data_IF_980571522969
#
_entry.id   IF_980571522969
#
_cell.length_a   1.000
_cell.length_b   1.000
_cell.length_c   1.000
_cell.angle_alpha   90.00
_cell.angle_beta   90.00
_cell.angle_gamma   90.00
#
_symmetry.space_group_name_H-M   'P 1'
#
loop_
_entity.id
_entity.type
_entity.pdbx_description
1 polymer ?
#
# COMPACT_ATOMS: atom_id res chain seq x y z
N UNK A 1 -0.81 -51.51 18.33
CA UNK A 1 -0.02 -51.90 17.70
C UNK A 1 -0.83 -51.10 16.13
N UNK A 2 -2.20 -51.89 15.45
CA UNK A 2 -3.36 -51.39 14.71
C UNK A 2 -3.70 -50.27 14.78
N UNK A 3 -4.22 -50.21 16.39
CA UNK A 3 -5.13 -49.33 16.65
C UNK A 3 -4.15 -47.69 17.23
N UNK A 4 -3.02 -48.14 17.77
CA UNK A 4 -2.29 -46.85 17.75
C UNK A 4 -1.54 -46.02 16.23
N UNK A 5 -1.35 -47.04 15.25
CA UNK A 5 -1.32 -46.34 13.93
C UNK A 5 -2.41 -45.70 13.70
N UNK A 6 -3.39 -46.15 13.62
CA UNK A 6 -5.20 -45.37 13.02
C UNK A 6 -4.89 -44.25 14.31
N UNK A 7 -5.23 -43.90 15.17
CA UNK A 7 -4.91 -42.92 15.89
C UNK A 7 -3.81 -41.92 15.53
N UNK A 8 -3.07 -42.17 15.29
CA UNK A 8 -1.86 -41.40 14.57
C UNK A 8 -2.13 -40.84 13.12
N UNK A 9 -2.57 -41.85 12.27
CA UNK A 9 -3.15 -41.13 11.19
C UNK A 9 -4.61 -39.90 11.52
N UNK A 10 -5.33 -40.56 11.75
CA UNK A 10 -6.71 -39.60 12.64
C UNK A 10 -6.20 -38.28 12.71
N UNK A 11 -4.97 -38.41 14.11
CA UNK A 11 -4.21 -37.16 14.76
C UNK A 11 -3.42 -36.18 13.70
N UNK A 12 -2.81 -36.71 12.11
CA UNK A 12 -2.29 -36.23 11.12
C UNK A 12 -3.26 -35.92 10.33
N UNK A 13 -4.29 -36.32 9.97
CA UNK A 13 -5.47 -35.60 9.38
C UNK A 13 -6.04 -34.91 9.52
N UNK A 14 -6.42 -34.82 11.09
CA UNK A 14 -7.32 -33.60 11.62
C UNK A 14 -6.02 -32.63 11.91
N UNK A 15 -4.69 -32.89 12.16
CA UNK A 15 -3.79 -31.42 11.90
C UNK A 15 -3.44 -31.03 10.75
N UNK A 16 -3.81 -31.88 9.75
CA UNK A 16 -3.93 -31.28 8.35
C UNK A 16 -5.05 -30.72 7.69
N UNK A 17 -6.04 -30.58 8.44
CA UNK A 17 -7.23 -30.11 8.00
C UNK A 17 -7.46 -28.90 8.94
N UNK A 18 -6.89 -29.07 9.58
CA UNK A 18 -6.96 -27.65 10.78
C UNK A 18 -5.91 -26.35 9.67
N UNK A 19 -4.31 -26.92 9.61
CA UNK A 19 -3.52 -26.40 9.23
C UNK A 19 -4.18 -25.52 7.92
N UNK A 20 -4.84 -26.60 6.97
CA UNK A 20 -5.75 -25.88 5.86
C UNK A 20 -6.74 -24.75 6.20
N UNK A 21 -7.59 -24.97 7.38
CA UNK A 21 -8.34 -23.81 7.31
C UNK A 21 -7.73 -23.29 7.85
N UNK A 22 -6.88 -23.14 8.73
CA UNK A 22 -6.20 -21.71 9.12
C UNK A 22 -4.97 -21.41 8.11
N UNK A 23 -5.16 -21.10 6.82
CA UNK A 23 -4.69 -20.64 5.98
C UNK A 23 -5.35 -20.34 4.48
N UNK A 24 -6.35 -20.90 5.04
CA UNK A 24 -7.86 -20.49 3.86
C UNK A 24 -8.68 -19.17 4.59
N UNK A 25 -8.73 -19.03 5.91
CA UNK A 25 -9.86 -18.39 6.72
C UNK A 25 -8.90 -16.70 6.50
N UNK A 26 -9.75 -15.46 6.33
CA UNK A 26 -9.18 -14.47 6.08
C UNK A 26 -8.78 -13.90 7.39
N UNK A 27 -7.39 -13.20 7.08
CA UNK A 27 -6.44 -12.64 7.55
C UNK A 27 -6.82 -11.31 8.34
N UNK A 28 -6.42 -10.89 9.99
CA UNK A 28 -6.80 -9.92 10.75
C UNK A 28 -5.61 -9.12 9.86
N UNK A 29 -5.59 -7.44 10.41
CA UNK A 29 -4.82 -6.44 9.72
C UNK A 29 -3.31 -6.77 9.84
N UNK A 30 -3.00 -6.87 10.91
CA UNK A 30 -1.45 -7.42 11.35
C UNK A 30 -1.02 -8.56 10.80
N UNK A 31 -1.71 -9.76 10.32
CA UNK A 31 -1.61 -10.94 9.58
C UNK A 31 -1.26 -10.64 8.31
N UNK A 32 -2.43 -9.97 7.59
CA UNK A 32 -2.61 -9.15 6.35
C UNK A 32 -1.11 -8.28 5.72
N UNK A 33 -0.77 -7.51 6.18
CA UNK A 33 0.26 -6.36 6.55
C UNK A 33 1.76 -7.63 6.15
N UNK A 34 1.60 -8.73 7.34
CA UNK A 34 2.87 -9.41 7.23
C UNK A 34 3.30 -10.55 6.11
N UNK A 35 1.92 -11.02 6.16
CA UNK A 35 1.96 -11.78 5.07
C UNK A 35 1.84 -11.05 3.45
N UNK A 36 1.55 -9.65 3.42
CA UNK A 36 2.07 -9.14 2.04
C UNK A 36 4.03 -9.15 1.76
N UNK A 37 4.09 -8.49 3.24
CA UNK A 37 5.61 -8.58 3.17
C UNK A 37 6.48 -9.97 2.81
N UNK A 38 5.99 -11.00 3.23
CA UNK A 38 6.77 -12.30 3.24
C UNK A 38 6.07 -13.12 1.68
N UNK A 39 4.83 -12.65 1.53
CA UNK A 39 4.44 -13.30 -0.21
C UNK A 39 4.51 -12.52 -1.75
N UNK A 40 4.05 -10.93 -1.34
CA UNK A 40 4.42 -10.54 -2.11
C UNK A 40 5.48 -9.24 -2.18
N UNK A 41 6.54 -9.13 -1.51
CA UNK A 41 8.00 -8.63 -1.95
C UNK A 41 8.43 -9.43 -3.03
N UNK A 42 8.66 -8.74 -4.06
CA UNK A 42 9.07 -8.94 -5.56
C UNK A 42 10.62 -8.58 -5.52
N UNK A 43 11.77 -9.63 -5.44
CA UNK A 43 13.38 -9.64 -5.92
C UNK A 43 13.03 -9.69 -7.37
N UNK A 44 12.67 -8.18 -7.45
CA UNK A 44 12.70 -7.27 -9.00
C UNK A 44 14.09 -7.85 -9.85
N UNK A 45 14.46 -8.84 -10.58
CA UNK A 45 15.51 -8.97 -11.15
C UNK A 45 15.60 -8.49 -12.36
N UNK A 46 15.21 -7.20 -12.83
CA UNK A 46 15.59 -6.25 -13.91
C UNK A 46 16.55 -6.58 -14.72
N UNK A 47 16.52 -7.26 -15.72
CA UNK A 47 17.59 -8.03 -16.54
C UNK A 47 17.82 -6.63 -17.20
N UNK A 48 19.57 -6.26 -17.30
CA UNK A 48 19.40 -4.93 -18.44
C UNK A 48 19.47 -5.51 -19.60
N UNK A 49 19.20 -5.78 -20.94
CA UNK A 49 18.59 -6.41 -21.88
C UNK A 49 19.65 -5.23 -22.43
N UNK A 50 21.02 -5.06 -22.58
CA UNK A 50 21.70 -3.80 -23.18
C UNK A 50 21.54 -3.41 -24.47
N UNK A 51 21.09 -4.75 -24.94
CA UNK A 51 21.07 -4.43 -26.95
C UNK A 51 19.62 -4.49 -27.18
N UNK A 52 18.76 -3.90 -26.59
CA UNK A 52 17.11 -3.82 -26.78
C UNK A 52 16.75 -2.16 -25.87
N UNK A 53 17.72 -0.93 -26.29
CA UNK A 53 16.96 0.12 -25.67
C UNK A 53 15.84 0.67 -25.72
N UNK A 54 14.81 0.83 -24.64
CA UNK A 54 13.76 1.33 -25.03
C UNK A 54 13.63 2.59 -26.45
N UNK A 55 13.28 1.78 -27.47
CA UNK A 55 12.61 3.21 -28.72
C UNK A 55 11.61 4.08 -28.14
N UNK A 56 11.71 4.35 -27.04
CA UNK A 56 10.85 5.72 -26.54
C UNK A 56 11.81 6.64 -27.44
N UNK A 57 11.41 8.17 -27.84
CA UNK A 57 11.84 9.24 -28.11
C UNK A 57 11.92 9.79 -27.08
N UNK A 58 13.26 9.91 -26.17
CA UNK A 58 13.76 10.55 -25.08
C UNK A 58 13.27 12.00 -25.76
N UNK A 59 12.23 12.46 -24.86
CA UNK A 59 11.57 13.17 -24.56
C UNK A 59 12.12 14.06 -23.67
N UNK A 60 12.77 15.51 -24.55
CA UNK A 60 13.57 16.19 -24.20
C UNK A 60 12.32 17.03 -22.84
N UNK A 61 12.19 17.10 -21.87
CA UNK A 61 11.25 17.75 -20.99
C UNK A 61 11.73 19.23 -21.03
N UNK A 62 11.82 19.70 -22.25
CA UNK A 62 11.57 21.36 -21.91
C UNK A 62 10.94 21.52 -21.13
N UNK A 63 10.48 22.75 -20.25
CA UNK A 63 9.41 22.80 -19.48
C UNK A 63 8.91 21.95 -18.46
N UNK A 64 9.22 20.88 -17.94
CA UNK A 64 9.24 20.16 -16.89
C UNK A 64 9.89 20.43 -15.47
N UNK A 65 9.12 20.91 -14.84
CA UNK A 65 9.74 21.30 -13.20
C UNK A 65 10.36 20.38 -12.30
N UNK A 66 11.94 19.65 -12.96
CA UNK A 66 12.39 18.90 -11.61
C UNK A 66 13.02 20.14 -10.62
N UNK A 67 12.72 19.27 -9.59
CA UNK A 67 13.09 19.72 -8.43
C UNK A 67 15.00 19.64 -8.46
N UNK A 68 15.35 20.60 -8.58
CA UNK A 68 16.43 20.74 -7.67
C UNK A 68 17.26 19.91 -6.77
N UNK A 69 16.67 19.72 -5.47
CA UNK A 69 16.70 19.17 -4.78
C UNK A 69 15.82 18.07 -4.31
N UNK A 70 16.41 17.16 -3.46
CA UNK A 70 16.00 16.14 -2.59
C UNK A 70 16.03 16.28 -1.16
N UNK A 71 15.08 16.84 -0.12
CA UNK A 71 15.49 16.75 1.41
C UNK A 71 14.63 15.45 1.68
N UNK A 72 15.78 14.95 2.70
CA UNK A 72 14.98 14.12 3.51
C UNK A 72 14.04 14.17 4.25
N UNK A 73 12.88 13.07 4.51
CA UNK A 73 12.22 13.36 5.46
C UNK A 73 12.13 12.97 6.74
N UNK A 74 13.07 13.65 7.63
CA UNK A 74 13.79 13.84 8.28
C UNK A 74 12.68 12.99 9.93
N UNK A 75 11.43 13.28 9.60
CA UNK A 75 10.36 13.03 10.73
C UNK A 75 9.31 11.78 10.06
N UNK A 76 9.58 11.40 9.09
CA UNK A 76 8.87 10.15 8.55
C UNK A 76 8.94 8.94 9.38
N UNK A 77 9.66 8.43 10.42
CA UNK A 77 9.51 7.52 11.03
C UNK A 77 8.40 7.78 12.41
N UNK A 78 8.57 8.37 12.48
CA UNK A 78 8.05 9.81 14.06
C UNK A 78 6.62 9.51 13.59
N UNK A 79 6.18 10.01 12.42
CA UNK A 79 4.87 10.35 11.50
C UNK A 79 4.41 9.03 11.20
N UNK A 80 5.05 7.90 11.10
CA UNK A 80 4.65 6.56 10.45
C UNK A 80 4.17 5.80 11.67
N UNK A 81 4.77 6.02 13.06
CA UNK A 81 4.88 5.16 14.15
C UNK A 81 3.48 5.72 14.94
N UNK A 82 3.25 6.88 14.75
CA UNK A 82 1.68 7.59 15.48
C UNK A 82 0.67 7.15 14.12
N UNK A 83 1.08 7.21 13.21
CA UNK A 83 -0.71 6.44 12.42
C UNK A 83 -0.51 5.31 12.48
N UNK A 84 0.51 4.30 12.62
CA UNK A 84 0.09 3.35 13.22
C UNK A 84 -0.48 2.82 14.68
N UNK A 85 0.11 3.50 15.42
CA UNK A 85 -0.70 3.31 17.17
C UNK A 85 -1.54 4.07 16.69
N UNK A 86 -2.30 4.78 16.34
CA UNK A 86 -3.75 5.22 15.68
C UNK A 86 -4.51 4.42 15.24
N UNK A 87 -4.28 3.78 14.34
CA UNK A 87 -4.54 2.45 13.23
C UNK A 87 -4.67 1.12 14.39
N UNK A 88 -3.97 0.95 14.81
CA UNK A 88 -3.88 0.04 15.62
C UNK A 88 -5.20 0.04 16.73
N UNK A 89 -4.73 1.20 17.60
CA UNK A 89 -5.88 1.90 18.79
C UNK A 89 -7.09 1.81 18.18
N UNK A 90 -7.71 2.18 16.92
CA UNK A 90 -9.10 2.11 16.56
C UNK A 90 -9.63 1.30 15.85
N UNK A 91 -8.39 0.57 14.98
CA UNK A 91 -9.35 -0.92 14.45
C UNK A 91 -9.23 -2.04 15.05
N UNK A 92 -10.33 -2.79 14.76
CA UNK A 92 -10.67 -4.33 16.10
C UNK A 92 -9.23 -5.27 15.26
N UNK A 93 -8.00 -5.47 16.34
CA UNK A 93 -7.24 -6.41 16.59
C UNK A 93 -7.56 -8.09 15.73
N UNK A 94 -9.05 -8.36 16.07
CA UNK A 94 -9.39 -9.69 15.75
C UNK A 94 -10.07 -9.91 14.51
N UNK A 95 -10.22 -8.72 14.11
CA UNK A 95 -11.14 -8.60 12.51
C UNK A 95 -10.38 -9.03 11.73
N UNK A 96 -10.88 -10.43 11.40
CA UNK A 96 -10.53 -11.38 9.99
C UNK A 96 -11.55 -10.77 8.73
N UNK A 97 -10.72 -9.82 8.47
CA UNK A 97 -11.13 -9.08 7.22
C UNK A 97 -10.94 -8.77 6.08
N UNK A 98 -9.40 -9.49 5.83
CA UNK A 98 -8.04 -9.44 4.72
C UNK A 98 -8.34 -10.98 4.22
N UNK A 99 -7.40 -10.67 2.91
CA UNK A 99 -6.88 -11.47 2.37
C UNK A 99 -6.47 -13.34 2.95
N UNK A 100 -6.87 -14.48 2.34
CA UNK A 100 -6.08 -15.25 3.22
C UNK A 100 -4.57 -15.23 2.94
N UNK A 101 -3.81 -16.26 3.57
CA UNK A 101 -2.59 -16.50 3.35
C UNK A 101 -2.75 -17.31 1.95
N UNK A 102 -3.61 -18.17 1.98
CA UNK A 102 -3.36 -19.14 0.62
C UNK A 102 -3.05 -18.00 -0.86
N UNK A 103 -4.60 -17.39 -0.83
CA UNK A 103 -4.84 -16.45 -1.91
C UNK A 103 -3.18 -15.47 -2.03
N UNK A 104 -2.55 -14.84 -1.08
CA UNK A 104 -1.42 -13.96 -0.90
C UNK A 104 -0.27 -15.14 -1.59
N UNK A 105 0.16 -16.18 -1.27
CA UNK A 105 1.36 -17.13 -1.20
C UNK A 105 1.12 -16.94 -2.88
N UNK A 106 -0.53 -17.55 -3.11
CA UNK A 106 -0.81 -17.92 -4.68
C UNK A 106 -0.50 -16.76 -5.74
N UNK A 107 -0.75 -15.93 -5.03
CA UNK A 107 -0.35 -14.50 -6.08
C UNK A 107 0.34 -13.69 -5.96
N UNK A 108 1.59 -14.01 -4.80
CA UNK A 108 3.25 -13.97 -4.62
C UNK A 108 3.98 -15.01 -5.90
N UNK A 109 3.15 -16.16 -5.56
CA UNK A 109 4.04 -17.30 -7.10
C UNK A 109 3.32 -17.01 -8.24
N UNK A 110 2.27 -16.51 -8.69
CA UNK A 110 2.41 -15.91 -9.91
C UNK A 110 2.59 -14.61 -10.32
N UNK A 111 2.97 -13.69 -9.39
CA UNK A 111 3.91 -12.55 -9.87
C UNK A 111 5.71 -12.84 -9.66
N UNK A 112 5.62 -13.57 -9.24
CA UNK A 112 7.25 -13.94 -9.32
C UNK A 112 7.42 -14.64 -10.50
N UNK A 113 6.58 -15.69 -11.55
CA UNK A 113 7.00 -16.46 -12.38
C UNK A 113 6.68 -15.22 -13.76
N UNK A 114 6.46 -14.16 -13.27
CA UNK A 114 6.42 -12.97 -14.73
C UNK A 114 7.83 -12.38 -14.65
N UNK A 115 7.70 -11.87 -15.83
CA UNK A 115 8.99 -11.42 -16.58
C UNK A 115 8.59 -9.82 -16.47
N UNK A 116 9.07 -9.19 -16.00
CA UNK A 116 9.40 -7.30 -16.22
C UNK A 116 9.68 -7.07 -17.53
N UNK A 117 9.09 -6.91 -18.61
CA UNK A 117 9.99 -6.86 -19.77
C UNK A 117 9.86 -4.87 -20.36
N UNK A 118 9.07 -4.55 -19.86
CA UNK A 118 8.38 -3.23 -20.37
C UNK A 118 7.37 -2.51 -19.21
N UNK A 119 7.09 -1.53 -19.27
CA UNK A 119 6.46 -0.72 -18.30
C UNK A 119 5.39 -0.98 -17.69
N UNK A 120 4.42 -1.49 -19.01
CA UNK A 120 3.32 -2.18 -18.80
C UNK A 120 3.02 -3.51 -18.05
N UNK A 121 4.29 -4.23 -17.94
CA UNK A 121 4.75 -5.69 -17.06
C UNK A 121 4.80 -4.92 -15.76
N UNK A 122 5.73 -3.76 -15.48
CA UNK A 122 5.89 -2.77 -14.42
C UNK A 122 4.65 -2.79 -13.81
N UNK A 123 3.35 -1.84 -14.43
CA UNK A 123 2.65 -1.20 -13.88
C UNK A 123 1.60 -2.46 -13.46
N UNK A 124 1.68 -3.65 -14.13
CA UNK A 124 0.81 -4.35 -13.67
C UNK A 124 1.21 -5.39 -12.19
N UNK A 125 2.52 -5.51 -12.10
CA UNK A 125 2.99 -5.94 -10.78
C UNK A 125 3.01 -4.64 -9.75
N UNK A 126 2.97 -3.87 -9.88
CA UNK A 126 2.62 -2.85 -8.89
C UNK A 126 1.48 -2.75 -8.37
N UNK A 127 0.53 -3.00 -9.56
CA UNK A 127 -1.37 -2.76 -9.42
C UNK A 127 -1.35 -3.92 -8.16
N UNK A 128 -0.60 -5.12 -7.81
CA UNK A 128 -1.27 -6.08 -7.11
C UNK A 128 -0.07 -6.17 -6.05
N UNK A 129 0.68 -5.68 -6.24
CA UNK A 129 1.70 -5.61 -4.80
C UNK A 129 1.63 -4.27 -3.93
N UNK A 130 1.58 -3.38 -4.18
CA UNK A 130 0.97 -1.90 -3.77
C UNK A 130 -0.01 -1.66 -4.30
N UNK A 131 -1.15 -1.25 -5.47
CA UNK A 131 -2.31 -0.45 -5.63
C UNK A 131 -3.56 -1.56 -4.39
N UNK A 132 -3.63 -2.67 -5.39
CA UNK A 132 -4.84 -3.11 -4.38
C UNK A 132 -4.54 -3.83 -3.26
N UNK A 133 -3.65 -4.27 -2.68
CA UNK A 133 -3.24 -4.37 -0.98
C UNK A 133 -4.17 -3.12 -0.42
N UNK A 134 -3.36 -2.04 -0.66
CA UNK A 134 -3.50 -0.38 -0.13
C UNK A 134 -5.09 0.32 -0.22
N UNK A 135 -5.74 -0.09 -1.37
CA UNK A 135 -6.93 0.10 -1.77
C UNK A 135 -7.59 -0.97 -1.31
N UNK A 136 -7.45 -2.09 -0.75
CA UNK A 136 -8.33 -3.06 -0.18
C UNK A 136 -7.94 -2.76 1.49
N UNK A 137 -7.25 -2.46 2.15
CA UNK A 137 -7.37 -2.34 3.43
C UNK A 137 -7.90 -0.88 3.58
N UNK A 138 -7.89 0.52 2.76
CA UNK A 138 -8.31 1.99 2.78
C UNK A 138 -10.00 1.48 2.90
N UNK A 139 -10.48 0.44 1.83
CA UNK A 139 -11.89 0.13 2.01
C UNK A 139 -12.44 -0.32 3.07
N UNK A 140 -11.69 -1.58 3.72
CA UNK A 140 -12.30 -1.98 4.97
C UNK A 140 -12.08 -0.85 5.89
N UNK A 141 -10.73 -0.31 6.08
CA UNK A 141 -11.31 0.22 7.04
C UNK A 141 -11.93 2.22 6.98
N UNK A 142 -12.36 2.36 5.99
CA UNK A 142 -13.44 3.66 5.26
C UNK A 142 -14.78 2.52 6.33
N UNK A 143 -14.75 1.33 6.41
CA UNK A 143 -16.52 0.93 6.88
C UNK A 143 -16.39 0.64 8.36
N UNK A 144 -14.97 1.13 8.92
CA UNK A 144 -15.14 1.05 10.25
C UNK A 144 -15.47 2.50 10.92
N UNK A 145 -16.34 2.90 11.49
CA UNK A 145 -16.81 4.18 12.21
C UNK A 145 -15.59 4.98 12.78
N UNK A 146 -14.55 4.33 13.90
CA UNK A 146 -13.40 4.59 14.37
C UNK A 146 -12.42 5.03 13.68
N UNK A 147 -11.73 4.09 12.84
CA UNK A 147 -11.31 4.76 11.86
C UNK A 147 -11.30 5.55 10.86
N UNK A 148 -12.70 5.65 10.07
CA UNK A 148 -12.82 6.62 9.52
C UNK A 148 -13.05 7.84 9.92
N UNK A 149 -13.47 8.26 11.24
CA UNK A 149 -13.86 9.57 11.96
C UNK A 149 -11.97 9.83 12.20
N UNK A 150 -11.39 9.03 12.26
CA UNK A 150 -9.96 9.30 13.19
C UNK A 150 -8.96 9.70 11.64
N UNK A 151 -9.34 9.10 10.80
CA UNK A 151 -8.31 9.11 10.06
C UNK A 151 -9.58 9.90 7.93
N UNK A 152 -10.42 10.60 8.41
CA UNK A 152 -11.06 11.25 7.94
C UNK A 152 -11.24 10.65 6.06
N UNK A 153 -11.45 9.21 6.32
CA UNK A 153 -11.61 8.32 4.96
C UNK A 153 -12.10 8.80 3.57
N UNK A 154 -13.13 10.06 3.77
CA UNK A 154 -14.11 10.93 2.82
C UNK A 154 -14.52 9.50 2.24
N UNK A 155 -14.31 9.36 0.83
CA UNK A 155 -14.83 8.19 -0.83
C UNK A 155 -14.01 7.34 -0.61
N UNK A 156 -12.39 6.90 0.22
CA UNK A 156 -11.79 5.82 0.04
C UNK A 156 -10.88 6.40 -0.44
N UNK A 157 -9.86 5.51 -1.36
CA UNK A 157 -8.45 5.40 -2.39
C UNK A 157 -8.69 5.58 -3.16
N UNK A 158 -7.78 6.10 -3.91
CA UNK A 158 -7.98 6.17 -5.44
C UNK A 158 -6.63 6.42 -6.24
N UNK A 159 -6.16 5.08 -6.93
CA UNK A 159 -4.53 5.21 -7.60
C UNK A 159 -4.79 5.86 -8.84
N UNK A 160 -4.36 6.80 -9.37
CA UNK A 160 -4.17 7.54 -10.91
C UNK A 160 -2.95 8.59 -11.26
N UNK A 161 -2.45 8.20 -12.72
CA UNK A 161 -1.69 8.67 -13.22
C UNK A 161 -1.73 9.88 -13.70
N UNK A 162 -3.14 9.83 -14.25
CA UNK A 162 -3.58 11.05 -15.05
C UNK A 162 -3.83 12.26 -14.62
N UNK A 163 -2.87 13.27 -15.30
CA UNK A 163 -3.01 14.83 -14.49
C UNK A 163 -4.26 15.41 -14.85
N UNK A 164 -5.02 15.09 -15.43
CA UNK A 164 -6.70 15.62 -15.93
C UNK A 164 -7.17 14.88 -14.63
N UNK A 165 -7.38 13.98 -14.32
CA UNK A 165 -8.33 13.23 -13.00
C UNK A 165 -8.15 13.53 -12.12
N UNK A 166 -6.91 13.80 -11.73
CA UNK A 166 -6.31 14.31 -10.50
C UNK A 166 -6.94 16.03 -10.18
N UNK A 167 -6.77 17.10 -11.72
CA UNK A 167 -7.41 18.37 -11.59
C UNK A 167 -9.01 18.20 -10.91
N UNK A 168 -9.65 17.01 -12.05
CA UNK A 168 -10.99 16.67 -11.84
C UNK A 168 -11.94 16.94 -9.85
N UNK A 169 -10.74 15.78 -9.74
CA UNK A 169 -11.21 15.49 -8.00
C UNK A 169 -11.23 16.86 -7.51
N UNK A 170 -9.83 17.61 -7.39
CA UNK A 170 -9.84 19.01 -6.84
C UNK A 170 -10.92 19.90 -7.11
N UNK A 171 -11.46 19.90 -7.93
CA UNK A 171 -12.67 20.42 -7.76
C UNK A 171 -14.05 20.01 -7.44
N UNK A 172 -14.13 19.09 -7.50
CA UNK A 172 -15.16 18.33 -7.15
C UNK A 172 -15.17 18.28 -5.64
N UNK A 173 -13.89 18.32 -4.50
CA UNK A 173 -13.97 18.50 -3.10
C UNK A 173 -14.20 19.85 -2.52
N UNK A 174 -14.21 21.21 -3.58
CA UNK A 174 -14.30 22.20 -3.03
C UNK A 174 -15.76 22.29 -2.46
N UNK A 175 -17.14 21.82 -2.51
CA UNK A 175 -18.27 21.91 -2.19
C UNK A 175 -18.71 21.59 -1.34
N UNK A 176 -17.71 20.75 -0.36
CA UNK A 176 -18.22 20.19 1.22
C UNK A 176 -17.01 20.61 2.31
N UNK A 177 -16.21 21.34 1.87
CA UNK A 177 -15.06 21.69 3.09
C UNK A 177 -15.63 22.31 4.28
N UNK A 178 -16.54 21.26 5.09
CA UNK A 178 -16.49 22.49 6.67
C UNK A 178 -14.99 21.55 7.19
N UNK A 179 -14.09 22.64 7.10
CA UNK A 179 -12.42 22.56 7.45
C UNK A 179 -12.53 22.38 8.63
N UNK A 180 -12.24 21.12 9.52
CA UNK A 180 -11.62 20.85 11.04
C UNK A 180 -10.00 21.01 10.73
N UNK A 181 -9.71 21.71 11.50
CA UNK A 181 -8.24 22.08 11.89
C UNK A 181 -7.85 20.85 11.69
N UNK A 182 -6.49 20.29 11.38
CA UNK A 182 -5.23 19.24 12.25
C UNK A 182 -4.51 20.42 12.71
N UNK A 183 -4.37 21.13 13.37
CA UNK A 183 -3.40 22.46 13.77
C UNK A 183 -1.73 21.70 13.82
N UNK A 184 -1.44 22.07 12.52
CA UNK A 184 -0.31 22.10 11.79
C UNK A 184 0.44 23.74 12.36
N UNK A 185 0.94 23.93 13.18
CA UNK A 185 1.36 25.21 13.47
C UNK A 185 2.22 25.53 12.74
N UNK A 186 2.12 26.43 11.48
CA UNK A 186 3.26 26.80 11.09
C UNK A 186 3.08 28.61 10.60
N UNK A 187 3.06 29.42 11.30
CA UNK A 187 2.90 30.70 10.58
C UNK A 187 4.00 31.44 9.93
N UNK A 188 3.69 31.80 8.54
CA UNK A 188 4.67 32.94 8.20
C UNK A 188 3.99 34.39 7.63
N UNK A 189 4.86 35.07 8.59
CA UNK A 189 5.23 36.62 8.87
C UNK A 189 5.45 36.57 7.50
N UNK A 190 4.94 37.28 6.69
CA UNK A 190 5.10 38.11 5.24
C UNK A 190 4.22 38.15 4.49
N UNK A 191 3.32 38.87 3.50
CA UNK A 191 2.83 39.13 2.44
C UNK A 191 3.42 38.51 1.22
N UNK A 192 2.07 38.63 0.75
CA UNK A 192 1.71 38.59 -1.04
C UNK A 192 2.55 38.21 -1.94
N UNK A 193 2.08 37.06 -2.85
CA UNK A 193 1.26 36.96 -4.27
C UNK A 193 1.52 35.65 -4.25
N UNK A 194 0.17 36.02 -4.84
CA UNK A 194 0.32 34.56 -6.08
C UNK A 194 1.04 33.25 -6.71
N UNK A 195 0.42 31.84 -6.47
CA UNK A 195 0.68 30.59 -6.73
C UNK A 195 0.01 29.36 -6.60
N UNK A 196 -0.41 28.98 -7.65
CA UNK A 196 -1.10 27.43 -7.47
C UNK A 196 -0.22 26.60 -6.96
N UNK A 197 -0.99 25.82 -5.83
CA UNK A 197 0.12 25.24 -4.93
C UNK A 197 -0.51 23.76 -5.88
N UNK A 198 0.23 23.06 -6.24
CA UNK A 198 0.43 21.33 -7.13
C UNK A 198 0.85 20.50 -5.99
N UNK A 199 0.19 19.89 -5.48
CA UNK A 199 0.20 18.62 -4.25
C UNK A 199 1.66 18.06 -5.18
N UNK A 200 2.44 17.76 -4.29
CA UNK A 200 3.80 16.72 -4.42
C UNK A 200 3.41 16.43 -3.11
N UNK A 201 3.84 14.20 -3.37
CA UNK A 201 4.08 13.74 -2.46
C UNK A 201 3.33 12.63 -1.68
N UNK A 202 1.98 12.74 -2.37
CA UNK A 202 1.47 11.35 -2.24
C UNK A 202 1.84 9.75 -2.21
N UNK A 203 2.35 9.87 -3.66
CA UNK A 203 3.17 8.56 -4.15
C UNK A 203 4.58 7.52 -3.56
N UNK A 204 5.14 8.45 -3.27
CA UNK A 204 6.57 8.27 -2.51
C UNK A 204 6.49 7.91 -1.09
N UNK A 205 5.31 8.32 -0.36
CA UNK A 205 5.47 7.26 0.90
C UNK A 205 5.21 6.04 1.10
N UNK A 206 4.19 5.45 -0.12
CA UNK A 206 3.86 4.11 -0.44
C UNK A 206 4.75 3.06 -0.21
N UNK A 207 5.87 3.62 -0.91
CA UNK A 207 7.37 2.69 -1.16
C UNK A 207 7.63 2.71 -0.06
N UNK A 208 8.29 3.93 0.34
CA UNK A 208 8.78 4.38 2.19
C UNK A 208 8.24 3.31 3.14
N UNK A 209 6.57 3.37 2.86
CA UNK A 209 5.35 2.15 3.83
C UNK A 209 5.72 0.64 3.47
N UNK A 210 6.05 0.71 2.40
CA UNK A 210 6.49 -0.88 2.14
C UNK A 210 8.11 -1.58 2.28
N UNK A 211 9.05 -0.65 2.13
CA UNK A 211 10.30 -0.61 2.60
C UNK A 211 10.86 -0.45 4.41
N UNK A 212 10.17 0.47 4.90
CA UNK A 212 10.11 0.62 6.02
C UNK A 212 9.84 0.15 7.24
N UNK A 213 8.97 -0.40 6.72
CA UNK A 213 7.97 -1.80 7.25
C UNK A 213 9.08 -3.00 7.90
N UNK A 214 9.83 -3.78 6.82
CA UNK A 214 10.94 -4.23 7.00
C UNK A 214 11.89 -4.02 8.23
N UNK A 215 11.75 -2.82 8.64
CA UNK A 215 12.85 -2.46 9.52
C UNK A 215 12.31 -2.55 11.10
N UNK A 216 10.84 -2.76 11.48
CA UNK A 216 10.47 -2.71 12.57
C UNK A 216 9.52 -4.03 13.30
N UNK A 217 10.48 -4.91 12.58
CA UNK A 217 9.72 -6.10 12.53
C UNK A 217 11.01 -7.54 13.15
#
# INVERSE_FOLDING_TARGET
RRADNERRRADSEGQRAEDVTAQCRQTTLAEHITNCHDYLDLNITVKPNNSLPSKGTITNPQDKLVSSTLKPWTDFLEQQKSIHGRLYSTFPADKQAFESVTFLEELGERLRRKKIANERDLESVQHNILQTPVTNIVEILKDQDATKRTFALGRGLTFDNHPNALSEMALTNQHNDVRYPIRTSFAPTGCASTGTMAWTGAGETWLSWLIASRRIS
#
